data_IF_534506998269
#
_entry.id   IF_534506998269
#
_cell.length_a   1.000
_cell.length_b   1.000
_cell.length_c   1.000
_cell.angle_alpha   90.00
_cell.angle_beta   90.00
_cell.angle_gamma   90.00
#
_symmetry.space_group_name_H-M   'P 1'
#
loop_
_entity.id
_entity.type
_entity.pdbx_description
1 polymer ?
#
# COMPACT_ATOMS: atom_id res chain seq x y z
N UNK A 1 -19.72 46.54 4.67
CA UNK A 1 -18.83 45.38 5.00
C UNK A 1 -19.11 44.35 4.61
N UNK A 2 -18.74 43.93 3.59
CA UNK A 2 -19.25 42.40 2.88
C UNK A 2 -18.38 41.74 2.81
N UNK A 3 -17.68 41.15 3.79
CA UNK A 3 -16.64 39.97 3.43
C UNK A 3 -17.07 39.11 2.67
N UNK A 4 -16.31 38.70 1.22
CA UNK A 4 -16.58 37.95 -0.01
C UNK A 4 -15.36 36.75 0.75
N UNK A 5 -15.41 36.13 1.46
CA UNK A 5 -14.61 34.96 2.27
C UNK A 5 -14.67 34.02 0.87
N UNK A 6 -13.71 33.84 0.31
CA UNK A 6 -13.42 33.02 -1.03
C UNK A 6 -13.15 31.70 -0.30
N UNK A 7 -14.36 30.79 -0.83
CA UNK A 7 -14.38 29.41 -0.32
C UNK A 7 -13.14 28.72 -0.90
N UNK A 8 -12.19 28.91 -0.34
CA UNK A 8 -10.91 27.68 -0.76
C UNK A 8 -10.91 26.00 -0.14
N UNK A 9 -12.48 25.88 0.25
CA UNK A 9 -12.21 24.66 0.71
C UNK A 9 -12.75 23.87 -0.86
N UNK A 10 -11.85 23.12 -0.93
CA UNK A 10 -11.55 21.82 -2.47
C UNK A 10 -12.50 20.71 -2.21
N UNK A 11 -12.75 20.28 -1.09
CA UNK A 11 -13.51 18.75 -0.86
C UNK A 11 -14.33 18.79 -1.98
N UNK A 12 -15.45 19.59 -2.16
CA UNK A 12 -16.78 19.89 -2.64
C UNK A 12 -16.94 19.91 -4.08
N UNK A 13 -16.03 20.85 -5.02
CA UNK A 13 -15.46 21.04 -5.87
C UNK A 13 -15.15 20.17 -7.24
N UNK A 14 -13.98 19.37 -6.81
CA UNK A 14 -13.97 18.00 -7.69
C UNK A 14 -15.32 17.39 -8.63
N UNK A 15 -15.08 17.12 -9.56
CA UNK A 15 -16.02 16.98 -10.47
C UNK A 15 -15.82 15.05 -10.61
N UNK A 16 -16.08 14.82 -8.90
CA UNK A 16 -15.84 13.32 -8.97
C UNK A 16 -16.60 12.66 -10.26
N UNK A 17 -17.90 12.77 -10.75
CA UNK A 17 -17.77 11.60 -11.88
C UNK A 17 -16.99 11.63 -13.45
N UNK A 18 -16.35 12.48 -13.18
CA UNK A 18 -15.05 12.09 -14.15
C UNK A 18 -14.42 11.58 -13.63
N UNK A 19 -13.73 11.21 -12.34
CA UNK A 19 -12.69 11.12 -11.59
C UNK A 19 -12.71 9.56 -11.67
N UNK A 20 -11.97 8.79 -12.59
CA UNK A 20 -11.38 6.83 -12.80
C UNK A 20 -11.09 6.71 -11.16
N UNK A 21 -11.96 6.09 -10.56
CA UNK A 21 -11.02 4.83 -9.18
C UNK A 21 -10.21 3.81 -9.73
N UNK A 22 -10.47 3.03 -10.55
CA UNK A 22 -10.31 1.64 -10.72
C UNK A 22 -9.76 2.08 -11.98
N UNK A 23 -8.00 2.92 -11.92
CA UNK A 23 -7.25 3.15 -13.47
C UNK A 23 -6.10 2.11 -12.96
N UNK A 24 -6.07 1.14 -14.02
CA UNK A 24 -4.50 0.70 -14.07
C UNK A 24 -3.89 1.19 -15.51
N UNK A 25 -4.06 1.74 -16.36
CA UNK A 25 -3.25 2.47 -17.51
C UNK A 25 -3.03 3.76 -17.63
N UNK A 26 -1.73 4.58 -17.65
CA UNK A 26 -0.91 5.70 -17.96
C UNK A 26 -2.04 6.92 -18.39
N UNK A 27 -2.69 6.34 -19.07
CA UNK A 27 -3.20 7.52 -20.17
C UNK A 27 -4.74 7.71 -18.98
N UNK A 28 -5.21 6.52 -18.17
CA UNK A 28 -6.43 6.98 -17.39
C UNK A 28 -5.82 7.85 -16.34
N UNK A 29 -4.77 8.05 -15.73
CA UNK A 29 -3.80 8.26 -14.72
C UNK A 29 -3.60 9.75 -15.21
N UNK A 30 -3.57 9.80 -16.24
CA UNK A 30 -3.09 11.46 -16.79
C UNK A 30 -4.29 12.02 -17.04
N UNK A 31 -5.53 11.47 -17.32
CA UNK A 31 -6.94 12.25 -17.38
C UNK A 31 -7.34 12.31 -15.76
N UNK A 32 -7.07 11.86 -14.96
CA UNK A 32 -7.37 12.21 -13.48
C UNK A 32 -6.38 13.27 -12.99
N UNK A 33 -5.15 13.41 -13.49
CA UNK A 33 -4.39 14.54 -13.06
C UNK A 33 -4.87 15.93 -13.40
N UNK A 34 -5.10 15.64 -14.91
CA UNK A 34 -5.94 16.93 -15.62
C UNK A 34 -7.04 17.48 -14.51
N UNK A 35 -8.12 16.85 -14.29
CA UNK A 35 -9.12 16.85 -13.16
C UNK A 35 -7.97 17.77 -12.04
N UNK A 36 -7.06 17.54 -11.47
CA UNK A 36 -6.54 17.83 -10.34
C UNK A 36 -6.12 19.16 -10.59
N UNK A 37 -5.47 19.26 -12.12
CA UNK A 37 -4.57 20.61 -12.16
C UNK A 37 -5.88 22.10 -12.43
N UNK A 38 -7.27 21.16 -12.91
CA UNK A 38 -7.83 22.41 -13.29
C UNK A 38 -8.58 22.70 -11.94
N UNK A 39 -8.76 21.65 -11.29
CA UNK A 39 -9.39 22.22 -9.46
C UNK A 39 -8.15 23.25 -8.95
N UNK A 40 -6.70 22.94 -9.30
CA UNK A 40 -5.38 23.91 -8.57
C UNK A 40 -5.95 25.26 -9.20
N UNK A 41 -6.08 25.25 -10.51
CA UNK A 41 -6.19 26.74 -11.55
C UNK A 41 -7.78 27.34 -10.80
N UNK A 42 -8.40 26.49 -10.68
CA UNK A 42 -9.83 27.34 -10.30
C UNK A 42 -9.35 27.45 -8.32
N UNK A 43 -9.04 27.35 -7.83
CA UNK A 43 -8.83 27.51 -6.85
C UNK A 43 -7.58 28.39 -6.37
N UNK A 44 -6.74 28.85 -7.24
CA UNK A 44 -5.56 29.87 -7.44
C UNK A 44 -4.57 29.12 -6.44
N UNK A 45 -4.60 27.84 -6.72
CA UNK A 45 -3.20 26.74 -6.18
C UNK A 45 -2.05 27.21 -6.80
N UNK A 46 -0.86 27.61 -6.70
CA UNK A 46 -0.32 28.12 -7.58
C UNK A 46 0.92 26.70 -7.34
N UNK A 47 0.77 25.94 -6.74
CA UNK A 47 1.85 24.80 -6.91
C UNK A 47 1.76 23.66 -8.14
N UNK A 48 2.49 23.91 -8.46
CA UNK A 48 2.86 22.61 -9.97
C UNK A 48 2.63 21.41 -9.47
N UNK A 49 1.76 20.70 -10.39
CA UNK A 49 1.49 18.93 -10.12
C UNK A 49 2.81 18.26 -10.77
N UNK A 50 3.40 17.90 -10.29
CA UNK A 50 4.29 17.23 -11.44
C UNK A 50 4.19 16.01 -12.29
N UNK A 51 3.28 16.40 -12.88
CA UNK A 51 2.45 14.72 -13.41
C UNK A 51 3.14 14.32 -14.16
N UNK A 52 4.31 13.93 -15.26
CA UNK A 52 5.18 13.26 -15.00
C UNK A 52 5.56 11.98 -14.37
N UNK A 53 5.90 12.77 -13.32
CA UNK A 53 7.04 11.78 -12.06
C UNK A 53 5.74 11.20 -11.12
N UNK A 54 4.77 11.54 -10.84
CA UNK A 54 3.51 11.46 -10.52
C UNK A 54 3.14 10.09 -11.17
N UNK A 55 2.63 9.96 -12.27
CA UNK A 55 2.16 8.62 -12.96
C UNK A 55 3.29 7.57 -13.01
N UNK A 56 4.60 7.88 -12.95
CA UNK A 56 5.77 6.85 -13.16
C UNK A 56 6.21 6.26 -11.81
N UNK A 57 5.00 7.12 -10.42
CA UNK A 57 5.15 6.07 -9.04
C UNK A 57 6.99 6.55 -8.23
N UNK A 58 7.51 7.60 -9.40
CA UNK A 58 8.88 7.96 -8.71
C UNK A 58 8.47 8.09 -7.29
N UNK A 59 9.47 7.44 -5.94
CA UNK A 59 9.08 7.47 -4.55
C UNK A 59 9.05 8.62 -4.29
N UNK A 60 10.48 9.50 -4.57
CA UNK A 60 10.50 11.20 -3.97
C UNK A 60 9.55 12.02 -4.48
N UNK A 61 9.16 12.05 -5.67
CA UNK A 61 8.24 13.27 -6.20
C UNK A 61 6.73 12.98 -5.40
N UNK A 62 6.42 11.44 -5.08
CA UNK A 62 4.95 11.28 -4.65
C UNK A 62 5.11 11.61 -3.28
N UNK A 63 6.52 10.97 -2.50
CA UNK A 63 6.66 11.57 -1.07
C UNK A 63 6.26 13.42 -1.21
N UNK A 64 6.93 14.01 -1.89
CA UNK A 64 6.85 15.62 -1.92
C UNK A 64 5.80 16.05 -1.78
N UNK A 65 5.02 15.73 -2.62
CA UNK A 65 3.70 15.98 -3.22
C UNK A 65 2.98 15.68 -2.52
N UNK A 66 2.63 14.44 -1.15
CA UNK A 66 2.05 14.03 -0.51
C UNK A 66 1.66 14.96 0.79
N UNK A 67 3.57 15.38 0.92
CA UNK A 67 3.85 16.27 2.17
C UNK A 67 3.16 17.73 2.16
N UNK A 68 3.80 18.01 0.78
CA UNK A 68 3.09 19.17 0.69
C UNK A 68 1.45 19.11 1.04
N UNK A 69 0.53 18.32 0.13
CA UNK A 69 -0.86 17.92 0.36
C UNK A 69 -1.45 17.88 1.28
N UNK A 70 -0.55 17.70 2.56
CA UNK A 70 -0.82 17.27 4.02
C UNK A 70 -0.95 18.55 4.74
N UNK A 71 0.06 19.30 4.77
CA UNK A 71 0.34 20.80 4.79
C UNK A 71 -0.87 21.47 4.20
N UNK A 72 -0.96 21.42 3.33
CA UNK A 72 -2.14 22.52 2.36
C UNK A 72 -3.33 22.04 3.03
N UNK A 73 -3.84 21.13 3.24
CA UNK A 73 -4.89 20.30 4.00
C UNK A 73 -5.30 20.67 5.66
N UNK A 74 -3.84 20.87 6.10
CA UNK A 74 -4.06 21.45 7.58
C UNK A 74 -4.07 22.89 7.35
N UNK A 75 -3.90 23.79 6.75
CA UNK A 75 -3.58 25.07 6.41
C UNK A 75 -4.93 25.24 6.28
N UNK A 76 -5.77 24.63 5.45
CA UNK A 76 -6.84 25.29 4.91
C UNK A 76 -8.19 24.51 5.39
N UNK A 77 -8.28 23.68 5.50
CA UNK A 77 -9.77 22.66 6.24
C UNK A 77 -9.98 23.30 7.05
N UNK A 78 -11.76 23.81 6.31
CA UNK A 78 -12.68 24.18 6.89
C UNK A 78 -13.22 23.46 8.33
N UNK A 79 -12.93 22.42 8.86
CA UNK A 79 -13.91 21.29 9.33
C UNK A 79 -14.85 20.46 8.89
N UNK A 80 -16.05 20.13 9.58
CA UNK A 80 -16.68 19.57 8.58
C UNK A 80 -16.40 18.05 8.47
N UNK A 81 -17.97 17.48 8.32
CA UNK A 81 -17.73 15.70 8.24
C UNK A 81 -17.54 15.36 6.34
N UNK A 82 -16.59 14.44 5.88
CA UNK A 82 -16.77 14.32 4.97
C UNK A 82 -16.81 12.71 4.28
N UNK A 83 -17.89 12.19 4.27
CA UNK A 83 -18.14 11.03 3.21
C UNK A 83 -17.72 10.43 2.26
N UNK A 84 -16.37 10.19 2.46
CA UNK A 84 -15.68 9.49 1.23
C UNK A 84 -16.40 8.55 0.27
N UNK A 85 -16.74 6.98 1.12
CA UNK A 85 -17.21 6.10 0.38
C UNK A 85 -18.27 6.37 -0.01
N UNK A 86 -19.50 7.47 0.77
CA UNK A 86 -20.73 7.71 -0.49
C UNK A 86 -20.35 8.47 -1.43
N UNK A 87 -19.73 9.39 -1.47
CA UNK A 87 -18.75 10.31 -2.58
C UNK A 87 -18.33 9.64 -3.86
N UNK A 88 -17.86 8.41 -3.24
CA UNK A 88 -16.95 7.82 -4.62
C UNK A 88 -17.58 6.71 -5.35
N UNK A 89 -19.14 6.25 -4.70
CA UNK A 89 -20.18 5.69 -4.78
C UNK A 89 -20.94 5.99 -5.91
N UNK A 90 -21.44 7.78 -5.48
CA UNK A 90 -21.99 8.63 -6.06
C UNK A 90 -21.64 8.92 -7.82
N UNK A 91 -20.29 8.78 -7.11
CA UNK A 91 -19.15 9.15 -8.65
C UNK A 91 -19.49 7.78 -9.70
N UNK A 92 -20.27 6.51 -9.52
CA UNK A 92 -20.06 5.77 -10.26
C UNK A 92 -18.85 4.55 -10.18
N UNK A 93 -17.92 4.72 -8.83
CA UNK A 93 -16.97 3.63 -8.93
C UNK A 93 -17.62 2.73 -8.35
N UNK A 94 -17.08 1.42 -8.62
CA UNK A 94 -17.91 -0.10 -8.05
C UNK A 94 -17.54 -0.30 -6.57
N UNK A 95 -18.49 -0.75 -5.95
CA UNK A 95 -18.77 -0.62 -4.37
C UNK A 95 -17.55 -1.56 -4.59
N UNK A 96 -16.55 -0.49 -3.29
CA UNK A 96 -15.41 -1.69 -2.13
C UNK A 96 -16.08 -2.41 -1.58
N UNK A 97 -16.12 -4.08 -2.48
CA UNK A 97 -16.87 -4.93 -1.20
C UNK A 97 -15.75 -5.20 -0.04
N UNK A 98 -15.88 -4.42 0.71
CA UNK A 98 -15.37 -4.23 2.32
C UNK A 98 -15.87 -5.21 3.18
N UNK A 99 -15.25 -6.54 3.04
CA UNK A 99 -15.52 -7.09 3.83
C UNK A 99 -15.48 -6.59 5.03
N UNK A 100 -17.30 -6.89 5.59
CA UNK A 100 -17.58 -6.42 6.89
C UNK A 100 -17.16 -7.51 8.13
N UNK A 101 -16.39 -7.25 8.84
CA UNK A 101 -15.98 -8.24 9.64
C UNK A 101 -17.31 -8.26 10.82
N UNK A 102 -17.00 -9.25 11.47
CA UNK A 102 -17.95 -9.95 12.06
C UNK A 102 -18.54 -9.13 13.56
N UNK A 103 -19.41 -7.97 13.74
CA UNK A 103 -19.60 -7.23 14.45
C UNK A 103 -21.14 -7.33 14.90
N UNK A 104 -21.67 -7.56 16.16
CA UNK A 104 -22.50 -8.61 17.21
C UNK A 104 -23.72 -7.82 17.17
N UNK A 105 -25.03 -9.04 17.21
CA UNK A 105 -25.91 -8.76 18.30
C UNK A 105 -27.01 -7.65 18.37
N UNK A 106 -27.94 -7.29 17.19
CA UNK A 106 -29.48 -6.86 18.20
C UNK A 106 -30.15 -7.11 17.45
N UNK A 107 -31.08 -8.04 18.38
CA UNK A 107 -32.62 -8.26 17.27
C UNK A 107 -33.23 -6.92 17.89
N UNK A 108 -34.58 -6.66 17.44
CA UNK A 108 -36.24 -6.83 17.30
C UNK A 108 -36.76 -5.73 16.51
N UNK A 109 -37.69 -5.69 15.70
CA UNK A 109 -38.29 -4.86 15.57
C UNK A 109 -39.17 -5.34 14.02
N UNK A 110 -39.85 -6.33 13.88
CA UNK A 110 -40.77 -6.58 13.19
C UNK A 110 -42.19 -5.14 12.61
N UNK A 111 -42.11 -4.63 11.72
CA UNK A 111 -43.90 -4.71 11.43
C UNK A 111 -43.64 -4.68 9.55
N UNK A 112 -45.25 -5.15 9.24
CA UNK A 112 -45.78 -5.62 7.63
C UNK A 112 -45.85 -4.26 7.55
N UNK A 113 -46.20 -3.99 5.98
CA UNK A 113 -47.59 -4.11 5.46
C UNK A 113 -47.36 -3.02 4.16
N UNK A 114 -47.76 -3.32 2.89
CA UNK A 114 -47.60 -2.50 2.03
C UNK A 114 -47.59 -3.26 0.33
N UNK A 115 -48.21 -4.03 -0.38
CA UNK A 115 -47.89 -4.61 -1.80
C UNK A 115 -48.95 -3.12 -2.37
N UNK A 116 -48.36 -2.83 -3.75
CA UNK A 116 -49.13 -3.11 -4.86
C UNK A 116 -48.25 -2.73 -6.04
N UNK A 117 -48.00 -3.52 -6.99
CA UNK A 117 -47.36 -3.58 -8.33
C UNK A 117 -47.93 -2.60 -9.02
N UNK A 118 -46.80 -2.29 -10.07
CA UNK A 118 -46.88 -1.44 -11.44
C UNK A 118 -46.02 -2.38 -12.59
N UNK A 119 -46.77 -3.16 -13.35
CA UNK A 119 -46.07 -3.73 -14.72
C UNK A 119 -45.40 -2.66 -15.93
N UNK A 120 -44.30 -2.64 -16.13
CA UNK A 120 -44.35 -2.57 -17.58
C UNK A 120 -43.11 -3.53 -18.31
N UNK A 121 -44.00 -4.60 -18.94
CA UNK A 121 -43.55 -5.53 -19.70
C UNK A 121 -42.78 -4.93 -21.47
N UNK A 122 -41.20 -5.06 -21.10
CA UNK A 122 -40.98 -4.87 -22.69
C UNK A 122 -39.28 -5.27 -22.15
N UNK A 123 -39.76 -6.85 -22.26
CA UNK A 123 -38.18 -7.40 -21.77
C UNK A 123 -37.52 -7.24 -22.28
N UNK A 124 -35.94 -8.17 -21.72
CA UNK A 124 -34.67 -8.75 -22.26
C UNK A 124 -34.06 -9.30 -21.29
N UNK A 125 -34.38 -10.48 -20.85
CA UNK A 125 -33.32 -11.16 -19.30
C UNK A 125 -32.11 -11.80 -20.09
N UNK A 126 -30.73 -11.45 -19.49
CA UNK A 126 -29.57 -12.29 -20.15
C UNK A 126 -28.97 -12.42 -21.09
N UNK A 127 -27.84 -12.41 -21.42
CA UNK A 127 -26.50 -12.76 -20.27
C UNK A 127 -25.27 -11.95 -20.93
N UNK A 128 -24.55 -11.64 -20.16
CA UNK A 128 -23.03 -11.46 -20.02
C UNK A 128 -22.40 -10.79 -19.23
N UNK A 129 -22.71 -11.55 -17.55
CA UNK A 129 -21.96 -11.21 -16.54
C UNK A 129 -21.33 -11.99 -16.87
N UNK A 130 -19.72 -12.06 -16.84
CA UNK A 130 -18.55 -13.50 -16.73
C UNK A 130 -17.39 -12.65 -17.12
N UNK A 131 -17.38 -12.35 -17.76
CA UNK A 131 -15.42 -11.13 -18.28
C UNK A 131 -14.91 -11.03 -17.33
N UNK A 132 -15.91 -10.20 -16.62
CA UNK A 132 -15.16 -8.97 -15.19
C UNK A 132 -14.94 -9.84 -14.15
N UNK A 133 -15.02 -11.25 -13.83
CA UNK A 133 -14.99 -12.25 -13.21
C UNK A 133 -13.83 -13.01 -13.04
N UNK A 134 -13.22 -13.12 -14.33
CA UNK A 134 -12.34 -14.42 -14.62
C UNK A 134 -11.42 -13.30 -14.86
N UNK A 135 -10.43 -12.31 -15.15
CA UNK A 135 -9.57 -11.44 -14.60
C UNK A 135 -9.16 -11.37 -13.28
N UNK A 136 -10.47 -10.83 -12.14
CA UNK A 136 -9.71 -10.67 -11.32
C UNK A 136 -9.61 -12.00 -10.49
N UNK A 137 -10.67 -13.72 -10.70
CA UNK A 137 -10.06 -14.47 -10.35
C UNK A 137 -8.61 -14.67 -10.59
N UNK A 138 -8.10 -14.67 -12.19
CA UNK A 138 -6.93 -14.89 -12.78
C UNK A 138 -5.89 -14.16 -11.69
N UNK A 139 -5.72 -13.19 -11.41
CA UNK A 139 -5.42 -11.71 -10.64
C UNK A 139 -5.08 -12.15 -9.22
N UNK A 140 -6.14 -12.81 -8.70
CA UNK A 140 -6.21 -13.72 -7.19
C UNK A 140 -5.17 -14.55 -7.41
N UNK A 141 -5.61 -15.76 -8.26
CA UNK A 141 -4.53 -16.74 -8.30
C UNK A 141 -2.89 -16.61 -8.64
N UNK A 142 -2.99 -15.34 -8.92
CA UNK A 142 -1.38 -14.96 -9.09
C UNK A 142 -0.94 -14.67 -8.27
N UNK A 143 -1.62 -13.47 -7.09
CA UNK A 143 -1.43 -13.17 -5.91
C UNK A 143 -1.09 -14.22 -5.18
N UNK A 144 -1.94 -15.77 -4.58
CA UNK A 144 -2.25 -16.46 -3.95
C UNK A 144 -0.56 -17.14 -4.39
N UNK A 145 -0.92 -17.53 -5.79
CA UNK A 145 1.06 -18.22 -5.99
C UNK A 145 2.32 -17.35 -5.85
N UNK A 146 2.47 -15.87 -5.85
CA UNK A 146 3.37 -15.18 -5.60
C UNK A 146 3.32 -15.32 -3.81
N UNK A 147 2.38 -15.33 -3.29
CA UNK A 147 2.63 -15.32 -2.00
C UNK A 147 3.41 -16.80 -1.49
N UNK A 148 2.63 -17.85 -2.18
CA UNK A 148 3.39 -19.39 -1.87
C UNK A 148 4.48 -19.25 -2.02
N UNK A 149 5.11 -18.30 -3.45
CA UNK A 149 6.61 -18.54 -3.86
C UNK A 149 7.30 -17.58 -2.78
N UNK A 150 6.87 -16.76 -2.33
CA UNK A 150 7.81 -15.52 -1.52
C UNK A 150 7.68 -16.33 0.15
N UNK A 151 6.88 -17.48 0.55
CA UNK A 151 6.73 -18.04 1.86
C UNK A 151 7.50 -18.66 1.17
N UNK A 152 8.45 -19.55 0.20
CA UNK A 152 9.29 -20.67 -0.14
C UNK A 152 10.80 -19.76 0.22
N UNK A 153 10.33 -18.95 -0.27
CA UNK A 153 12.12 -18.12 -0.59
C UNK A 153 12.24 -17.79 0.39
N UNK A 154 11.40 -17.15 1.85
CA UNK A 154 11.27 -16.66 2.72
C UNK A 154 11.60 -17.91 3.78
N UNK A 155 11.30 -19.11 3.84
CA UNK A 155 12.24 -20.46 4.20
C UNK A 155 13.38 -21.11 4.11
N UNK A 156 13.88 -20.56 2.53
CA UNK A 156 15.24 -20.67 2.15
C UNK A 156 16.43 -19.77 2.52
N UNK A 157 15.69 -18.73 2.68
CA UNK A 157 16.79 -17.77 3.30
C UNK A 157 16.79 -18.00 4.59
N UNK A 158 15.93 -18.22 5.21
CA UNK A 158 16.02 -18.62 6.47
C UNK A 158 17.33 -20.07 7.06
N UNK A 159 17.07 -20.64 6.26
CA UNK A 159 17.64 -22.01 6.03
C UNK A 159 19.02 -21.84 6.27
N UNK A 160 19.11 -20.87 4.84
CA UNK A 160 20.79 -20.83 4.11
C UNK A 160 21.06 -19.64 5.11
N UNK A 161 20.42 -18.76 6.37
CA UNK A 161 20.98 -17.81 7.11
C UNK A 161 21.34 -19.09 8.19
N UNK A 162 20.51 -19.49 8.70
CA UNK A 162 21.03 -20.51 9.65
C UNK A 162 22.56 -21.39 9.75
N UNK A 163 22.68 -21.96 8.62
CA UNK A 163 23.78 -22.40 8.49
C UNK A 163 25.07 -21.74 8.38
N UNK A 164 25.21 -20.58 7.51
CA UNK A 164 25.93 -19.52 7.50
C UNK A 164 25.77 -19.38 9.08
N UNK A 165 25.39 -18.88 9.88
CA UNK A 165 25.49 -18.46 11.68
C UNK A 165 25.94 -19.67 12.45
N UNK A 166 25.54 -21.17 11.97
CA UNK A 166 26.11 -22.15 12.82
C UNK A 166 27.67 -22.21 12.19
N UNK A 167 27.99 -21.94 10.83
CA UNK A 167 29.54 -21.77 10.39
C UNK A 167 29.95 -20.69 11.59
N UNK A 168 29.46 -19.47 11.64
CA UNK A 168 29.92 -18.46 11.98
C UNK A 168 30.36 -18.92 13.89
N UNK A 169 29.58 -19.30 14.41
CA UNK A 169 29.67 -19.47 16.00
C UNK A 169 30.62 -20.82 15.98
N UNK A 170 30.29 -21.97 14.77
CA UNK A 170 31.63 -22.96 15.15
C UNK A 170 33.25 -22.05 14.68
N UNK A 171 33.31 -20.53 14.13
CA UNK A 171 34.67 -20.58 13.44
C UNK A 171 35.07 -19.78 15.09
N UNK A 172 34.10 -18.94 15.60
CA UNK A 172 34.38 -18.31 17.13
C UNK A 172 34.76 -19.05 18.03
N UNK A 173 34.15 -20.00 18.38
CA UNK A 173 34.43 -21.24 19.17
C UNK A 173 35.73 -21.69 18.54
N UNK A 174 35.87 -21.97 17.08
CA UNK A 174 37.44 -22.54 17.28
C UNK A 174 38.31 -21.04 17.49
N UNK A 175 38.47 -20.59 17.19
CA UNK A 175 39.09 -19.16 17.34
C UNK A 175 39.33 -18.99 19.08
N UNK A 176 38.32 -18.93 20.10
CA UNK A 176 38.10 -18.70 21.15
C UNK A 176 39.59 -20.06 21.67
N UNK A 177 38.89 -21.26 21.32
CA UNK A 177 39.75 -22.40 22.13
C UNK A 177 41.27 -22.19 21.71
N UNK A 178 41.51 -21.92 20.11
CA UNK A 178 42.92 -21.28 19.68
C UNK A 178 43.29 -20.65 19.00
N UNK A 179 43.46 -18.96 20.04
CA UNK A 179 43.51 -17.71 19.26
C UNK A 179 44.51 -17.45 18.20
N UNK A 180 45.21 -18.15 17.66
CA UNK A 180 46.41 -18.22 16.68
C UNK A 180 45.94 -18.42 15.41
N UNK A 181 44.74 -19.29 15.10
CA UNK A 181 43.79 -19.24 14.26
C UNK A 181 43.62 -18.23 13.20
N UNK A 182 43.39 -16.84 14.68
CA UNK A 182 42.72 -15.70 13.79
C UNK A 182 43.90 -14.53 13.20
N UNK A 183 45.45 -15.37 13.61
CA UNK A 183 46.76 -14.60 13.73
C UNK A 183 47.09 -14.03 11.93
N UNK A 184 46.91 -15.19 11.45
CA UNK A 184 47.50 -15.31 9.46
C UNK A 184 46.33 -14.74 9.25
N UNK A 185 46.31 -13.92 8.29
CA UNK A 185 46.14 -13.55 7.00
C UNK A 185 45.20 -14.52 6.12
N UNK A 186 46.18 -15.41 5.69
CA UNK A 186 46.25 -16.65 4.81
C UNK A 186 45.83 -17.56 5.30
N UNK A 187 45.24 -17.94 6.41
CA UNK A 187 44.35 -18.92 7.28
C UNK A 187 43.08 -19.35 6.57
N UNK A 188 42.77 -20.29 7.00
CA UNK A 188 41.22 -20.84 6.42
C UNK A 188 40.23 -19.99 7.23
N UNK A 189 40.09 -20.15 8.30
CA UNK A 189 39.40 -18.93 8.73
C UNK A 189 39.39 -18.26 8.46
N UNK A 190 40.56 -16.82 8.17
CA UNK A 190 40.12 -15.51 7.86
C UNK A 190 39.11 -15.64 6.23
N UNK A 191 39.54 -16.80 5.62
CA UNK A 191 39.18 -16.78 4.59
C UNK A 191 37.41 -17.06 3.94
N UNK A 192 37.22 -18.03 5.55
CA UNK A 192 36.02 -18.22 5.26
C UNK A 192 35.02 -17.05 6.16
N UNK A 193 35.62 -16.05 7.00
CA UNK A 193 35.34 -15.14 7.83
C UNK A 193 34.88 -13.79 6.81
N UNK A 194 35.82 -13.78 5.66
CA UNK A 194 35.87 -12.83 4.23
C UNK A 194 34.62 -13.15 3.12
N UNK A 195 34.65 -14.13 3.22
CA UNK A 195 33.38 -14.73 2.27
C UNK A 195 31.68 -14.68 3.20
N UNK A 196 31.94 -14.99 4.35
CA UNK A 196 30.53 -14.66 5.48
C UNK A 196 30.80 -13.24 5.43
N UNK A 197 31.39 -12.17 5.89
CA UNK A 197 30.82 -10.65 6.09
C UNK A 197 31.24 -9.53 4.24
N UNK A 198 31.44 -10.70 3.14
CA UNK A 198 31.60 -10.07 2.05
C UNK A 198 29.99 -9.40 2.05
N UNK A 199 30.06 -8.24 1.54
CA UNK A 199 28.62 -7.46 1.24
C UNK A 199 28.86 -7.14 -0.43
N UNK A 200 27.78 -7.35 -0.88
CA UNK A 200 27.39 -7.16 -2.07
C UNK A 200 26.79 -5.45 -2.38
N UNK A 201 27.01 -4.33 -2.88
CA UNK A 201 26.16 -3.60 -3.16
C UNK A 201 25.33 -3.09 -3.11
N UNK A 202 24.48 -3.15 -2.11
CA UNK A 202 22.85 -2.87 -1.93
C UNK A 202 22.46 -3.79 -0.55
N UNK A 203 23.25 -4.51 -0.52
CA UNK A 203 23.07 -5.16 0.65
C UNK A 203 23.65 -5.19 2.30
N UNK A 204 23.51 -3.83 2.27
CA UNK A 204 24.31 -3.20 3.79
C UNK A 204 23.28 -3.72 5.20
N UNK A 205 22.78 -4.17 6.28
CA UNK A 205 22.83 -3.61 7.29
C UNK A 205 22.13 -2.27 8.00
N UNK A 206 21.57 -1.46 7.51
CA UNK A 206 21.55 -0.18 8.50
C UNK A 206 22.28 -0.46 9.98
N UNK A 207 23.02 0.55 10.32
CA UNK A 207 23.75 0.36 11.95
C UNK A 207 22.87 0.29 12.72
N UNK A 208 21.46 0.42 12.36
CA UNK A 208 20.49 0.38 13.41
C UNK A 208 19.86 -1.14 13.88
N UNK A 209 20.00 -2.47 12.94
CA UNK A 209 19.37 -3.62 13.41
C UNK A 209 20.24 -4.42 14.69
N UNK A 210 21.41 -3.72 14.90
CA UNK A 210 22.48 -4.53 15.80
C UNK A 210 21.35 -4.33 17.16
N UNK A 211 21.01 -3.05 17.65
CA UNK A 211 20.34 -3.08 19.06
C UNK A 211 19.03 -3.73 19.26
N UNK A 212 18.34 -3.81 18.14
CA UNK A 212 16.99 -4.49 18.39
C UNK A 212 16.88 -6.18 18.27
N UNK A 213 17.41 -6.81 18.21
CA UNK A 213 17.21 -8.51 17.88
C UNK A 213 17.61 -9.09 19.33
N UNK A 214 17.89 -8.32 20.24
CA UNK A 214 18.39 -8.89 21.87
C UNK A 214 17.18 -9.07 22.74
N UNK A 215 16.43 -8.33 22.33
CA UNK A 215 15.14 -7.87 23.54
C UNK A 215 13.42 -8.79 22.62
N UNK A 216 13.44 -9.66 21.71
CA UNK A 216 11.94 -9.93 21.76
C UNK A 216 12.24 -11.31 21.45
N UNK A 217 13.09 -12.58 22.17
CA UNK A 217 12.77 -13.34 22.71
C UNK A 217 12.94 -13.66 24.30
N UNK A 218 12.30 -12.76 25.09
CA UNK A 218 11.09 -13.49 25.82
C UNK A 218 9.61 -13.35 26.54
N UNK A 219 8.82 -13.64 26.33
CA UNK A 219 7.69 -14.19 27.36
C UNK A 219 6.72 -14.61 26.61
N UNK A 220 6.10 -16.00 26.50
CA UNK A 220 5.50 -16.80 26.73
C UNK A 220 5.10 -17.28 27.94
N UNK A 221 3.93 -16.70 28.37
CA UNK A 221 2.90 -17.32 29.06
C UNK A 221 1.28 -16.98 28.56
#
# INVERSE_FOLDING_TARGET
>A
MGESRSSNAVPVDVPMSRVKFNVNTEYAYLQNFKILQNVFTRHQIDRPVPVENLIKCRMQDNLEFLQWTKKHWDQYYPGGDYDALARRKAAGAPASNSTRGPGTTSATGARRGGTTPVNSAGGRPRLAGGAGSANSAALMSEINAQKEAIAGLEKERDFYFAKLRDIELLLQQAVEADPELDKDDDSLVKHIQAILYSTEEGFEIPPEAEGAAASEELETF
#
